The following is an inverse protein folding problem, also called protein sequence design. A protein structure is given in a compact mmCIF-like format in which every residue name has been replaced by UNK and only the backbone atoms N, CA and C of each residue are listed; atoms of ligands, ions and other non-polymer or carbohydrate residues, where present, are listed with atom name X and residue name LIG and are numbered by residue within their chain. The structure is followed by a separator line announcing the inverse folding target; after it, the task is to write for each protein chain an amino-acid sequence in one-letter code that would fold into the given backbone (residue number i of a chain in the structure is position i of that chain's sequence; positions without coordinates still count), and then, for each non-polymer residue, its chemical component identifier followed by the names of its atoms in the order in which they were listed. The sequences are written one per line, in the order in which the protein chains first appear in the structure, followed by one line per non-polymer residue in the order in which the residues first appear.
data_IF_354970250254
#
_entry.id   IF_354970250254
#
_cell.length_a   1.000
_cell.length_b   1.000
_cell.length_c   1.000
_cell.angle_alpha   90.00
_cell.angle_beta   90.00
_cell.angle_gamma   90.00
#
_symmetry.space_group_name_H-M   'P 1'
#
loop_
_entity.id
_entity.type
_entity.pdbx_description
1 polymer ?
#
# COMPACT_ATOMS: atom_id res chain seq x y z
N UNK A 1 -5.10 -22.18 -14.27
CA UNK A 1 -6.29 -21.14 -14.48
C UNK A 1 -6.15 -19.97 -14.00
N UNK A 2 -6.01 -18.58 -14.40
CA UNK A 2 -5.71 -17.75 -13.83
C UNK A 2 -7.38 -16.61 -13.45
N UNK A 3 -6.99 -15.87 -12.58
CA UNK A 3 -8.69 -15.45 -12.20
C UNK A 3 -8.19 -14.17 -11.65
N UNK A 4 -8.89 -12.97 -11.80
CA UNK A 4 -8.72 -11.81 -11.60
C UNK A 4 -9.99 -10.89 -11.83
N UNK A 5 -9.84 -9.34 -11.27
CA UNK A 5 -11.23 -8.56 -11.47
C UNK A 5 -11.17 -8.22 -12.68
N UNK A 6 -10.09 -8.11 -13.03
CA UNK A 6 -9.64 -7.34 -14.20
C UNK A 6 -10.68 -8.01 -15.98
N UNK A 7 -10.61 -9.48 -15.57
CA UNK A 7 -11.03 -10.23 -16.74
C UNK A 7 -12.44 -9.74 -17.26
N UNK A 8 -13.03 -9.67 -18.22
CA UNK A 8 -13.95 -10.08 -18.80
C UNK A 8 -15.00 -10.77 -18.39
N UNK A 9 -16.59 -10.27 -18.04
CA UNK A 9 -17.13 -11.27 -17.01
C UNK A 9 -17.57 -12.29 -17.59
N UNK A 10 -17.94 -13.00 -19.28
CA UNK A 10 -17.94 -14.14 -19.91
C UNK A 10 -16.98 -14.86 -19.63
N UNK A 11 -15.75 -14.68 -19.15
CA UNK A 11 -14.37 -15.30 -18.83
C UNK A 11 -14.67 -15.28 -17.49
N UNK A 12 -14.72 -14.66 -16.43
CA UNK A 12 -15.08 -15.17 -15.03
C UNK A 12 -16.20 -15.82 -14.68
N UNK A 13 -17.11 -16.19 -15.49
CA UNK A 13 -18.17 -17.16 -15.34
C UNK A 13 -17.83 -18.37 -15.74
N UNK A 14 -17.14 -18.24 -17.09
CA UNK A 14 -16.71 -19.93 -17.43
C UNK A 14 -15.43 -20.35 -16.37
N UNK A 15 -14.83 -19.73 -16.05
CA UNK A 15 -13.97 -20.14 -14.69
C UNK A 15 -14.56 -20.62 -13.72
N UNK A 16 -15.76 -19.83 -13.68
CA UNK A 16 -16.56 -20.38 -12.21
C UNK A 16 -17.37 -21.77 -12.36
N UNK A 17 -17.97 -21.57 -13.35
CA UNK A 17 -18.25 -23.13 -14.05
C UNK A 17 -17.78 -24.30 -14.15
N UNK A 18 -16.80 -23.81 -14.57
CA UNK A 18 -15.55 -24.83 -14.92
C UNK A 18 -14.92 -25.52 -13.54
N UNK A 19 -14.69 -24.46 -12.36
CA UNK A 19 -14.39 -24.62 -10.86
C UNK A 19 -15.77 -25.40 -10.28
N UNK A 20 -16.97 -25.22 -10.78
CA UNK A 20 -18.31 -25.69 -10.04
C UNK A 20 -18.44 -26.98 -10.52
N UNK A 21 -18.19 -27.65 -12.10
CA UNK A 21 -18.49 -28.69 -12.90
C UNK A 21 -17.53 -29.57 -12.33
N UNK A 22 -16.30 -29.32 -12.12
CA UNK A 22 -15.32 -30.44 -11.85
C UNK A 22 -15.40 -31.31 -10.92
N UNK A 23 -16.75 -31.20 -10.27
CA UNK A 23 -17.49 -32.48 -9.38
C UNK A 23 -18.37 -33.41 -10.42
N UNK A 24 -18.88 -32.84 -11.51
CA UNK A 24 -20.00 -33.83 -12.23
C UNK A 24 -19.34 -34.87 -13.03
N UNK A 25 -18.58 -34.75 -13.57
CA UNK A 25 -18.12 -35.61 -14.13
C UNK A 25 -16.65 -36.47 -14.52
N UNK A 26 -16.56 -36.60 -13.30
CA UNK A 26 -15.46 -37.53 -12.77
C UNK A 26 -14.20 -37.11 -13.37
N UNK A 27 -13.81 -35.68 -13.97
CA UNK A 27 -12.14 -35.56 -14.43
C UNK A 27 -11.86 -34.98 -13.11
N UNK A 28 -10.52 -35.42 -13.26
CA UNK A 28 -9.53 -35.04 -12.06
C UNK A 28 -8.66 -34.15 -12.76
N UNK A 29 -8.92 -32.99 -13.11
CA UNK A 29 -8.25 -31.62 -13.03
C UNK A 29 -7.70 -31.38 -12.14
N UNK A 30 -6.33 -31.72 -12.16
CA UNK A 30 -6.18 -30.64 -10.79
C UNK A 30 -5.80 -29.57 -11.12
N UNK A 31 -6.66 -28.72 -10.43
CA UNK A 31 -6.48 -27.29 -11.09
C UNK A 31 -5.85 -26.42 -10.07
N UNK A 32 -4.44 -25.84 -10.54
CA UNK A 32 -3.92 -25.04 -9.45
C UNK A 32 -4.84 -23.97 -10.77
N UNK A 33 -5.17 -22.91 -9.12
CA UNK A 33 -5.83 -21.25 -10.04
C UNK A 33 -5.14 -20.33 -9.33
N UNK A 34 -4.19 -19.81 -10.22
CA UNK A 34 -3.76 -18.78 -9.71
C UNK A 34 -4.67 -17.15 -9.90
N UNK A 35 -4.44 -16.82 -8.28
CA UNK A 35 -5.65 -15.36 -8.70
C UNK A 35 -5.12 -14.36 -7.43
N UNK A 36 -6.10 -13.45 -7.76
CA UNK A 36 -6.10 -12.23 -6.46
C UNK A 36 -7.09 -12.56 -5.54
N UNK A 37 -7.34 -11.52 -4.66
CA UNK A 37 -8.12 -11.65 -3.10
C UNK A 37 -9.54 -12.46 -3.39
N UNK A 38 -10.20 -11.99 -4.94
CA UNK A 38 -11.37 -12.69 -5.25
C UNK A 38 -11.67 -14.04 -5.84
N UNK A 39 -10.65 -14.72 -5.73
CA UNK A 39 -10.25 -15.97 -6.42
C UNK A 39 -10.12 -16.92 -5.10
N UNK A 40 -10.42 -16.54 -3.72
CA UNK A 40 -10.90 -17.30 -2.58
C UNK A 40 -12.25 -17.64 -2.83
N UNK A 41 -13.09 -17.15 -3.11
CA UNK A 41 -14.76 -17.26 -3.59
C UNK A 41 -15.37 -17.84 -4.61
N UNK A 42 -14.40 -18.66 -5.51
CA UNK A 42 -14.55 -19.64 -6.56
C UNK A 42 -14.72 -20.63 -5.64
N UNK A 43 -16.37 -21.48 -6.37
CA UNK A 43 -16.87 -22.36 -5.89
C UNK A 43 -16.34 -23.96 -5.59
N UNK A 44 -15.06 -24.28 -4.80
CA UNK A 44 -14.38 -25.14 -4.63
C UNK A 44 -15.41 -26.12 -4.06
N UNK A 45 -15.71 -27.56 -4.66
CA UNK A 45 -15.67 -28.28 -3.96
C UNK A 45 -14.88 -29.57 -3.30
N UNK A 46 -13.58 -29.43 -3.47
CA UNK A 46 -12.78 -30.20 -2.74
C UNK A 46 -11.32 -29.32 -2.65
N UNK A 47 -11.59 -28.52 -2.16
CA UNK A 47 -10.16 -27.92 -1.86
C UNK A 47 -8.76 -28.35 -1.20
N UNK A 48 -8.01 -28.54 -1.96
CA UNK A 48 -7.10 -29.59 -1.31
C UNK A 48 -5.76 -28.64 -0.49
N UNK A 49 -5.35 -27.17 -0.73
CA UNK A 49 -4.40 -26.41 -0.37
C UNK A 49 -4.99 -25.20 -0.74
N UNK A 50 -4.78 -24.00 0.35
CA UNK A 50 -4.81 -22.80 -0.29
C UNK A 50 -3.16 -22.07 0.45
N UNK A 51 -2.54 -21.29 -0.69
CA UNK A 51 -1.52 -20.44 -0.59
C UNK A 51 -1.65 -19.21 -1.10
N UNK A 52 -1.19 -18.49 0.30
CA UNK A 52 -0.98 -16.83 0.24
C UNK A 52 0.27 -16.46 -0.35
N UNK A 53 0.94 -15.97 -0.89
CA UNK A 53 2.02 -15.33 -1.62
C UNK A 53 1.93 -13.84 -1.06
N UNK A 54 3.83 -13.97 -0.26
CA UNK A 54 3.50 -12.44 0.09
C UNK A 54 2.54 -12.10 1.25
N UNK A 55 1.99 -12.60 1.99
CA UNK A 55 1.14 -12.40 3.20
C UNK A 55 0.48 -11.26 3.16
N UNK A 56 1.86 -10.05 3.98
CA UNK A 56 1.62 -9.20 4.34
C UNK A 56 1.24 -7.89 3.44
N UNK A 57 0.93 -8.44 2.48
CA UNK A 57 0.91 -7.22 1.45
C UNK A 57 -0.74 -6.78 1.46
N UNK A 58 -0.72 -5.56 1.80
CA UNK A 58 -1.62 -4.49 1.96
C UNK A 58 -3.02 -4.57 1.24
N UNK A 59 -2.51 -4.83 -0.16
CA UNK A 59 -3.25 -5.80 -1.49
C UNK A 59 -4.37 -6.38 -1.29
N UNK A 60 -4.17 -7.44 -0.24
CA UNK A 60 -4.92 -8.25 0.20
C UNK A 60 -6.31 -7.70 0.90
N UNK A 61 -6.27 -6.53 1.72
CA UNK A 61 -7.53 -5.73 1.96
C UNK A 61 -8.29 -4.83 1.16
N UNK A 62 -9.04 -5.49 1.02
CA UNK A 62 -11.13 -5.06 0.30
C UNK A 62 -11.00 -3.71 0.84
N UNK A 63 -10.90 -2.47 0.08
CA UNK A 63 -11.35 -1.15 0.54
C UNK A 63 -12.49 -0.82 -0.05
N UNK A 64 -12.84 -0.61 -1.28
CA UNK A 64 -14.19 -0.39 -1.87
C UNK A 64 -14.29 -1.68 -3.09
N UNK A 65 -15.28 -1.50 -3.78
CA UNK A 65 -17.00 -1.53 -3.16
C UNK A 65 -17.21 -2.46 -1.42
N UNK A 66 -17.40 -2.62 -0.65
CA UNK A 66 -18.05 -3.57 0.30
C UNK A 66 -18.42 -4.50 -0.26
N UNK A 67 -17.90 -5.76 0.51
CA UNK A 67 -17.48 -6.05 1.80
C UNK A 67 -16.17 -5.79 1.87
N UNK A 68 -16.13 -5.26 3.24
CA UNK A 68 -14.22 -5.19 3.55
C UNK A 68 -13.33 -5.91 4.17
N UNK A 69 -13.10 -7.05 3.51
CA UNK A 69 -12.35 -8.50 3.84
C UNK A 69 -11.09 -8.40 3.70
N UNK A 70 -10.48 -8.32 4.47
CA UNK A 70 -8.98 -9.05 4.64
C UNK A 70 -8.44 -10.27 3.59
N UNK A 71 -8.18 -10.63 2.28
CA UNK A 71 -7.85 -12.11 1.88
C UNK A 71 -7.70 -13.32 2.68
N UNK A 72 -5.84 -12.76 3.22
CA UNK A 72 -5.45 -13.65 4.26
C UNK A 72 -6.20 -14.31 5.04
N UNK A 73 -6.99 -13.40 6.33
CA UNK A 73 -7.88 -13.51 6.85
C UNK A 73 -9.11 -14.89 6.51
N UNK A 74 -9.71 -14.38 5.07
CA UNK A 74 -10.56 -15.09 4.69
C UNK A 74 -10.24 -16.31 4.35
N UNK A 75 -8.95 -16.12 3.90
CA UNK A 75 -8.17 -17.70 3.19
C UNK A 75 -8.21 -18.77 4.21
N UNK A 76 -7.67 -18.71 5.94
CA UNK A 76 -7.64 -19.09 6.86
C UNK A 76 -9.09 -19.48 6.92
N UNK A 77 -10.03 -18.89 6.95
CA UNK A 77 -11.16 -18.86 7.51
C UNK A 77 -11.99 -20.09 6.35
N UNK A 78 -11.76 -20.22 5.44
CA UNK A 78 -12.05 -21.16 3.96
C UNK A 78 -11.29 -22.08 4.15
N UNK A 79 -9.87 -22.35 4.57
CA UNK A 79 -9.45 -23.13 4.79
C UNK A 79 -9.95 -24.28 5.98
N UNK A 80 -9.74 -23.76 7.02
CA UNK A 80 -11.18 -24.30 8.02
C UNK A 80 -12.44 -24.70 7.66
N UNK A 81 -13.15 -23.75 7.35
CA UNK A 81 -14.33 -23.95 6.46
C UNK A 81 -14.51 -25.57 5.44
N UNK A 82 -13.39 -25.28 4.73
CA UNK A 82 -13.02 -26.57 3.49
C UNK A 82 -12.05 -27.38 3.99
N UNK A 83 -11.83 -27.91 5.06
CA UNK A 83 -10.78 -28.99 5.67
C UNK A 83 -9.46 -28.78 5.11
N UNK A 84 -9.16 -27.66 3.84
CA UNK A 84 -8.00 -27.38 3.40
C UNK A 84 -7.14 -26.60 4.57
N UNK A 85 -5.52 -27.39 4.70
CA UNK A 85 -4.24 -26.74 4.94
C UNK A 85 -4.32 -25.34 4.59
N UNK A 86 -3.92 -24.31 4.51
CA UNK A 86 -3.13 -23.02 4.60
C UNK A 86 -2.22 -22.65 4.79
N UNK A 87 -1.40 -22.43 3.65
CA UNK A 87 0.44 -21.83 3.63
C UNK A 87 0.20 -19.94 3.41
N UNK A 88 0.54 -19.45 4.45
CA UNK A 88 0.97 -18.11 4.42
C UNK A 88 2.51 -17.73 4.56
N UNK A 89 2.56 -17.59 2.85
CA UNK A 89 3.97 -17.29 2.78
C UNK A 89 4.36 -15.94 2.63
N UNK A 90 5.38 -15.78 3.46
CA UNK A 90 6.53 -14.76 3.09
C UNK A 90 7.50 -14.39 4.18
N UNK A 91 8.53 -13.30 3.11
CA UNK A 91 9.84 -13.51 3.64
C UNK A 91 9.94 -12.32 4.81
N UNK A 92 9.14 -11.17 5.28
CA UNK A 92 8.68 -10.58 5.78
C UNK A 92 7.39 -10.35 6.48
N UNK A 93 6.77 -11.00 7.24
CA UNK A 93 5.59 -11.81 7.71
C UNK A 93 4.87 -10.84 8.31
N UNK A 94 3.54 -10.52 8.56
CA UNK A 94 3.00 -9.33 9.24
C UNK A 94 2.75 -9.49 10.70
N UNK A 95 2.87 -8.64 10.93
CA UNK A 95 2.92 -8.55 12.86
C UNK A 95 1.71 -9.86 13.69
N UNK A 96 0.79 -9.59 12.91
CA UNK A 96 -0.29 -10.51 12.86
C UNK A 96 -0.47 -11.73 12.89
N UNK A 97 0.16 -12.51 11.60
CA UNK A 97 1.06 -13.89 11.79
C UNK A 97 1.55 -14.60 11.99
N UNK A 98 2.68 -13.22 12.44
CA UNK A 98 3.74 -14.00 13.48
C UNK A 98 3.42 -13.90 14.13
N UNK A 99 2.71 -13.54 15.24
CA UNK A 99 2.12 -13.58 16.84
C UNK A 99 1.30 -14.63 16.61
N UNK A 100 0.80 -14.79 15.47
CA UNK A 100 -0.29 -16.30 15.03
C UNK A 100 0.38 -17.80 16.05
N UNK A 101 1.84 -17.53 14.86
CA UNK A 101 2.86 -18.37 14.91
C UNK A 101 3.41 -18.61 15.95
N UNK A 102 3.50 -17.69 16.57
CA UNK A 102 4.55 -17.74 17.95
C UNK A 102 3.27 -17.88 19.27
N UNK A 103 2.24 -17.93 19.33
CA UNK A 103 0.88 -18.52 20.28
C UNK A 103 0.61 -19.48 19.95
N UNK A 104 1.55 -20.85 18.72
CA UNK A 104 0.59 -21.97 18.42
C UNK A 104 -0.33 -22.10 17.33
N UNK A 105 -0.84 -21.00 17.19
CA UNK A 105 -2.24 -21.09 16.43
C UNK A 105 -1.80 -21.33 14.93
N UNK A 106 -0.73 -20.75 14.51
CA UNK A 106 -0.21 -21.40 12.99
C UNK A 106 1.01 -22.50 13.13
N UNK A 107 1.02 -23.16 12.42
CA UNK A 107 2.31 -23.41 12.40
C UNK A 107 3.43 -22.89 11.92
N UNK A 108 4.76 -22.56 12.79
CA UNK A 108 6.14 -21.68 11.96
C UNK A 108 7.16 -22.42 11.52
N UNK A 109 7.40 -22.31 10.30
CA UNK A 109 8.62 -23.15 9.22
C UNK A 109 9.41 -21.73 8.96
N UNK A 110 10.26 -22.16 9.09
CA UNK A 110 11.64 -20.98 8.69
C UNK A 110 12.81 -21.37 8.07
N UNK A 111 12.81 -20.87 6.69
CA UNK A 111 13.42 -21.58 5.87
C UNK A 111 14.50 -20.26 5.96
N UNK A 112 16.21 -20.94 6.79
CA UNK A 112 17.40 -19.93 7.13
C UNK A 112 18.56 -20.05 5.70
N UNK A 113 17.99 -20.34 4.83
CA UNK A 113 19.14 -20.64 3.83
C UNK A 113 18.51 -20.07 2.52
N UNK A 114 18.75 -19.15 1.62
CA UNK A 114 18.44 -18.70 0.75
C UNK A 114 18.72 -19.67 -0.41
N UNK A 115 18.45 -19.66 -1.87
CA UNK A 115 18.22 -20.71 -2.69
C UNK A 115 19.25 -20.65 -3.66
N UNK A 116 20.02 -21.44 -3.80
CA UNK A 116 21.16 -21.45 -4.55
C UNK A 116 22.66 -20.52 -3.90
N UNK A 117 23.29 -20.15 -4.66
CA UNK A 117 24.91 -19.37 -4.26
C UNK A 117 24.29 -18.04 -3.97
N UNK A 118 23.65 -17.17 -3.92
CA UNK A 118 23.06 -16.13 -4.11
C UNK A 118 23.35 -15.09 -2.42
N UNK A 119 24.59 -14.53 -2.37
CA UNK A 119 24.60 -13.80 -1.40
C UNK A 119 23.67 -12.10 -0.88
N UNK A 120 23.33 -12.10 0.27
CA UNK A 120 22.57 -10.70 0.27
C UNK A 120 23.35 -9.74 -0.16
N UNK A 121 22.51 -8.98 -0.52
CA UNK A 121 22.80 -7.35 -1.76
C UNK A 121 23.38 -6.30 -0.62
N UNK A 122 24.63 -5.78 -0.71
CA UNK A 122 25.42 -5.32 0.32
C UNK A 122 24.44 -3.97 0.39
N UNK A 123 23.95 -3.26 1.98
CA UNK A 123 22.96 -2.54 2.16
C UNK A 123 23.72 -1.01 2.40
N UNK A 124 23.68 -0.28 1.56
CA UNK A 124 24.85 1.11 1.85
C UNK A 124 23.23 1.84 2.47
N UNK A 125 23.60 2.99 3.37
CA UNK A 125 22.81 4.07 4.03
C UNK A 125 23.74 4.89 3.51
N UNK A 126 22.63 6.04 2.97
CA UNK A 126 23.43 7.35 2.20
C UNK A 126 22.52 8.58 2.75
N UNK A 127 23.10 8.51 3.86
CA UNK A 127 22.86 10.52 4.36
C UNK A 127 22.84 11.30 3.46
N UNK A 128 21.49 11.67 3.59
CA UNK A 128 21.20 13.05 1.99
C UNK A 128 21.17 14.75 3.10
N UNK A 129 21.18 14.49 4.69
CA UNK A 129 21.76 15.80 5.38
C UNK A 129 23.05 15.74 5.26
N UNK A 130 23.82 14.73 5.23
CA UNK A 130 25.66 15.03 5.27
C UNK A 130 25.99 15.67 3.53
N UNK A 131 25.09 14.70 2.53
CA UNK A 131 25.92 15.04 1.26
C UNK A 131 24.75 16.73 0.76
N UNK A 132 23.52 17.26 1.34
CA UNK A 132 23.48 18.28 1.01
C UNK A 132 24.60 19.27 1.78
N UNK A 133 24.27 18.81 3.38
CA UNK A 133 25.55 20.51 3.91
C UNK A 133 26.44 20.55 3.30
N UNK A 134 27.07 19.06 2.31
CA UNK A 134 28.65 19.53 1.63
C UNK A 134 28.61 19.83 0.55
N UNK A 135 27.17 20.39 0.13
CA UNK A 135 26.99 20.22 -1.54
C UNK A 135 27.36 18.90 -2.40
N UNK A 136 27.27 17.74 -2.36
CA UNK A 136 27.74 16.98 -2.70
C UNK A 136 26.89 15.79 -3.32
N UNK A 137 25.25 16.35 -3.39
CA UNK A 137 23.95 16.09 -4.19
C UNK A 137 23.95 16.03 -5.60
N UNK A 138 23.88 15.72 -6.78
CA UNK A 138 23.41 15.38 -7.89
C UNK A 138 22.23 15.60 -7.65
N UNK A 139 21.44 16.86 -8.59
CA UNK A 139 19.96 16.40 -8.15
C UNK A 139 19.76 16.09 -7.04
N UNK A 140 18.80 14.85 -7.12
CA UNK A 140 18.53 13.71 -6.06
C UNK A 140 19.19 12.67 -5.55
N UNK A 141 20.28 12.68 -6.10
CA UNK A 141 21.46 11.58 -5.98
C UNK A 141 22.17 12.00 -4.78
N UNK A 142 22.23 10.80 -3.58
CA UNK A 142 23.15 11.06 -3.18
C UNK A 142 24.56 10.60 -3.84
N UNK A 143 26.18 10.69 -3.19
CA UNK A 143 27.41 10.35 -4.19
C UNK A 143 27.43 9.26 -3.67
N UNK A 144 26.59 7.96 -2.93
CA UNK A 144 26.96 6.87 -2.81
C UNK A 144 25.91 6.18 -3.84
N UNK A 145 24.77 6.46 -4.20
CA UNK A 145 23.97 5.99 -5.23
C UNK A 145 24.20 6.34 -6.34
N UNK A 146 24.64 7.70 -6.63
CA UNK A 146 25.14 7.86 -7.93
C UNK A 146 26.45 7.15 -8.18
N UNK A 147 27.26 7.05 -7.54
CA UNK A 147 28.32 5.97 -7.82
C UNK A 147 28.18 4.74 -8.25
N UNK A 148 27.35 3.89 -7.54
CA UNK A 148 26.79 2.35 -7.76
C UNK A 148 26.09 2.74 -9.05
N UNK A 149 25.41 3.61 -9.55
CA UNK A 149 24.76 3.76 -10.93
C UNK A 149 25.30 3.78 -11.66
N UNK A 150 26.68 4.58 -11.43
CA UNK A 150 27.37 4.91 -12.79
C UNK A 150 28.10 3.61 -12.98
N UNK A 151 28.91 2.91 -12.06
CA UNK A 151 29.29 1.45 -12.31
C UNK A 151 28.61 0.48 -12.55
N UNK A 152 27.31 0.15 -12.37
CA UNK A 152 26.31 -1.06 -12.93
C UNK A 152 26.03 -0.13 -14.78
N UNK A 153 26.23 0.96 -14.78
CA UNK A 153 25.39 1.45 -16.31
C UNK A 153 27.13 1.03 -17.35
N UNK A 154 28.34 1.44 -16.45
CA UNK A 154 29.47 0.82 -17.31
C UNK A 154 30.01 -0.26 -17.51
N UNK A 155 28.95 -1.08 -16.80
CA UNK A 155 29.13 -2.16 -16.48
C UNK A 155 28.06 -3.09 -17.49
N UNK A 156 26.96 -2.25 -18.53
CA UNK A 156 26.79 -3.00 -18.96
C UNK A 156 24.91 -3.60 -18.10
N UNK A 157 24.86 -3.21 -16.91
CA UNK A 157 24.39 -3.85 -15.54
C UNK A 157 22.87 -2.66 -15.61
N UNK A 158 21.75 -3.42 -15.33
CA UNK A 158 20.69 -2.59 -15.03
C UNK A 158 19.94 -2.15 -13.03
N UNK A 159 19.94 -0.92 -13.38
CA UNK A 159 19.13 -0.24 -12.00
C UNK A 159 18.04 -0.47 -11.69
N UNK A 160 17.47 -0.42 -10.92
CA UNK A 160 15.91 -0.04 -10.41
C UNK A 160 16.52 1.00 -9.69
N UNK A 161 15.32 2.53 -9.55
CA UNK A 161 15.05 3.52 -9.02
C UNK A 161 13.85 3.48 -8.54
N UNK A 162 13.50 3.27 -6.73
CA UNK A 162 12.10 2.88 -6.28
C UNK A 162 12.07 4.13 -5.39
N UNK A 163 10.44 4.74 -5.94
CA UNK A 163 10.24 6.30 -5.30
C UNK A 163 8.41 5.65 -4.25
N UNK A 164 9.06 5.73 -2.78
CA UNK A 164 7.56 5.64 -2.03
C UNK A 164 7.25 6.74 -2.77
N UNK A 165 5.53 7.00 -3.28
CA UNK A 165 4.68 8.04 -3.25
C UNK A 165 3.30 8.37 -2.90
N UNK A 166 2.94 7.17 -2.10
CA UNK A 166 1.80 6.77 -1.74
C UNK A 166 0.73 8.26 -1.37
N UNK A 167 0.05 9.26 -2.05
CA UNK A 167 -0.59 10.36 -0.94
C UNK A 167 -0.01 11.50 -1.70
N UNK A 168 1.10 12.11 -2.35
CA UNK A 168 1.13 13.32 -3.06
C UNK A 168 0.84 13.41 -4.64
N UNK A 169 -0.35 13.31 -5.01
CA UNK A 169 -0.31 13.98 -6.71
C UNK A 169 -0.05 15.11 -7.00
N UNK A 170 0.75 15.20 -7.70
CA UNK A 170 1.19 16.62 -8.83
C UNK A 170 -0.05 17.59 -8.12
N UNK A 171 0.46 19.22 -8.04
CA UNK A 171 -0.98 19.98 -7.77
C UNK A 171 0.06 21.12 -8.14
N UNK A 172 -0.98 22.16 -8.37
CA UNK A 172 -0.56 23.43 -8.55
C UNK A 172 -0.09 24.66 -7.26
N UNK A 173 0.60 25.01 -7.04
CA UNK A 173 0.83 26.16 -6.37
C UNK A 173 0.88 27.65 -6.54
N UNK A 174 0.68 28.79 -5.71
CA UNK A 174 0.92 30.02 -6.11
C UNK A 174 2.89 30.06 -5.21
N UNK A 175 3.69 30.51 -6.15
CA UNK A 175 4.62 30.71 -5.79
C UNK A 175 5.15 31.96 -4.99
N UNK A 176 4.19 32.54 -4.84
CA UNK A 176 4.50 34.29 -4.29
C UNK A 176 3.42 33.66 -2.80
N UNK A 177 2.42 33.25 -2.49
CA UNK A 177 1.03 33.26 -1.90
C UNK A 177 0.80 31.72 -1.00
N UNK A 178 1.51 31.04 -1.74
CA UNK A 178 1.25 29.69 -1.15
C UNK A 178 -0.12 28.94 -1.59
N UNK A 179 -0.71 29.33 -1.93
CA UNK A 179 -2.37 29.18 -2.70
C UNK A 179 -2.36 27.95 -3.59
N UNK A 180 -2.89 26.78 -3.19
CA UNK A 180 -3.35 26.12 -4.11
C UNK A 180 -4.89 25.25 -4.06
N UNK A 181 -4.85 25.17 -5.35
CA UNK A 181 -6.30 25.05 -5.34
C UNK A 181 -7.10 23.78 -4.95
N UNK A 182 -8.15 23.93 -4.28
CA UNK A 182 -8.98 22.64 -3.97
C UNK A 182 -9.77 22.52 -4.69
N UNK A 183 -10.63 21.37 -4.63
CA UNK A 183 -11.64 21.30 -4.84
C UNK A 183 -12.88 21.60 -4.02
N UNK A 184 -14.01 21.74 -4.81
CA UNK A 184 -15.63 22.79 -4.22
C UNK A 184 -15.83 21.23 -3.58
N UNK A 185 -16.05 20.46 -4.05
CA UNK A 185 -17.15 18.81 -3.63
C UNK A 185 -16.33 18.33 -2.31
N UNK A 186 -14.79 18.12 -2.47
CA UNK A 186 -14.33 17.50 -1.59
C UNK A 186 -13.12 18.40 -1.22
N UNK A 187 -12.19 18.13 0.26
CA UNK A 187 -11.46 19.05 0.73
C UNK A 187 -10.11 18.63 0.44
N UNK A 188 -9.68 18.63 -0.43
CA UNK A 188 -8.74 17.97 -0.98
C UNK A 188 -8.02 18.50 -1.79
N UNK A 189 -6.56 19.10 -2.29
CA UNK A 189 -5.91 19.70 -3.40
C UNK A 189 -6.46 19.15 -4.59
N UNK A 190 -6.76 20.14 -5.87
CA UNK A 190 -6.83 19.31 -6.93
C UNK A 190 -5.21 18.54 -7.69
N UNK A 191 -5.53 17.61 -8.74
CA UNK A 191 -4.20 17.05 -8.93
C UNK A 191 -3.86 17.73 -10.20
N UNK A 192 -2.57 18.00 -10.92
CA UNK A 192 -2.72 18.25 -12.27
C UNK A 192 -2.23 17.22 -12.92
N UNK A 193 -3.03 17.16 -14.21
CA UNK A 193 -2.40 16.03 -15.11
C UNK A 193 -2.07 16.81 -16.28
N UNK A 194 -0.57 17.02 -16.57
CA UNK A 194 -0.01 17.43 -17.85
C UNK A 194 -0.21 17.27 -19.10
N UNK A 195 -0.68 15.58 -19.43
CA UNK A 195 -0.89 15.58 -20.70
C UNK A 195 -2.47 16.21 -20.98
N UNK A 196 -3.32 16.15 -20.41
CA UNK A 196 -4.92 17.19 -20.49
C UNK A 196 -4.55 18.61 -20.49
N UNK A 197 -3.16 19.21 -19.82
CA UNK A 197 -3.23 20.39 -19.31
C UNK A 197 -4.68 20.95 -18.27
N UNK A 198 -5.02 20.68 -17.23
CA UNK A 198 -5.64 20.17 -16.51
C UNK A 198 -5.72 19.91 -14.80
N UNK A 199 -6.54 20.35 -14.19
CA UNK A 199 -6.69 20.19 -13.08
C UNK A 199 -7.87 19.27 -12.26
N UNK A 200 -7.59 18.12 -11.76
CA UNK A 200 -8.97 16.69 -11.47
C UNK A 200 -8.79 16.27 -10.11
N UNK A 201 -10.04 16.25 -9.96
CA UNK A 201 -9.93 15.82 -8.43
C UNK A 201 -10.42 13.99 -8.56
N UNK A 202 -9.61 13.35 -8.37
CA UNK A 202 -9.37 12.56 -8.76
C UNK A 202 -10.64 11.20 -7.92
N UNK A 203 -11.10 11.89 -6.46
CA UNK A 203 -12.24 11.43 -6.18
C UNK A 203 -13.24 12.12 -6.62
N UNK A 204 -14.02 13.20 -6.85
CA UNK A 204 -15.76 13.18 -7.57
C UNK A 204 -15.38 13.88 -9.06
N UNK A 205 -14.67 13.34 -9.94
CA UNK A 205 -14.30 13.75 -11.81
C UNK A 205 -14.43 15.12 -12.02
N UNK A 206 -14.18 16.28 -10.43
CA UNK A 206 -13.83 17.59 -10.93
C UNK A 206 -12.55 17.87 -11.72
N UNK A 207 -13.05 18.62 -13.21
CA UNK A 207 -11.89 18.74 -13.75
C UNK A 207 -11.92 20.24 -14.36
N UNK A 208 -11.14 21.06 -14.05
CA UNK A 208 -10.95 22.67 -14.34
C UNK A 208 -9.93 23.14 -15.29
N UNK A 209 -9.26 23.95 -15.72
CA UNK A 209 -8.37 24.72 -16.36
C UNK A 209 -7.45 25.40 -15.18
N UNK A 210 -5.82 25.43 -15.35
CA UNK A 210 -5.31 25.63 -14.53
C UNK A 210 -5.26 27.63 -14.40
N UNK A 211 -6.20 28.36 -13.57
CA UNK A 211 -6.48 29.51 -14.10
C UNK A 211 -5.03 30.45 -14.15
N UNK A 212 -5.37 31.07 -14.79
CA UNK A 212 -4.10 32.18 -15.61
C UNK A 212 -3.62 32.84 -14.40
N UNK A 213 -3.88 33.58 -13.55
CA UNK A 213 -3.80 34.59 -12.04
C UNK A 213 -4.07 33.56 -11.05
N UNK A 214 -3.16 33.80 -10.00
CA UNK A 214 -3.94 33.19 -8.60
C UNK A 214 -4.96 33.64 -7.87
N UNK A 215 -6.22 33.09 -7.83
CA UNK A 215 -6.97 33.62 -6.88
C UNK A 215 -7.40 33.98 -5.83
N UNK A 216 -6.43 34.00 -5.10
CA UNK A 216 -5.80 34.79 -3.95
C UNK A 216 -5.13 36.10 -3.97
N UNK A 217 -4.19 36.15 -4.72
CA UNK A 217 -2.88 36.93 -4.61
C UNK A 217 -3.02 37.97 -5.78
N UNK A 218 -3.87 36.91 -7.04
CA UNK A 218 -3.50 38.03 -8.24
C UNK A 218 -2.18 37.54 -9.17
N UNK A 219 -1.29 37.26 -8.49
CA UNK A 219 0.22 36.89 -9.22
C UNK A 219 -0.16 35.78 -9.97
N UNK A 220 0.11 36.01 -11.73
CA UNK A 220 0.57 34.64 -12.43
C UNK A 220 1.81 33.77 -11.97
N UNK A 221 2.09 33.94 -11.01
CA UNK A 221 2.98 33.22 -10.16
C UNK A 221 2.93 31.75 -9.95
N UNK A 222 1.65 31.32 -10.51
CA UNK A 222 1.24 29.53 -10.43
C UNK A 222 2.13 28.84 -10.95
N UNK A 223 2.76 27.75 -9.97
CA UNK A 223 3.92 26.97 -10.65
C UNK A 223 3.54 25.32 -10.37
N UNK A 224 3.61 24.33 -11.23
CA UNK A 224 3.58 22.70 -10.79
C UNK A 224 4.74 22.34 -9.65
N UNK A 225 3.65 21.54 -8.44
CA UNK A 225 4.48 20.96 -7.44
C UNK A 225 3.92 19.84 -7.48
N UNK A 226 4.95 18.85 -7.41
CA UNK A 226 5.02 17.38 -6.56
C UNK A 226 4.84 16.66 -7.90
N UNK A 227 6.02 16.50 -8.82
CA UNK A 227 6.60 15.55 -9.67
C UNK A 227 6.54 14.53 -9.28
N UNK A 228 6.22 13.33 -9.38
CA UNK A 228 6.74 12.12 -8.84
C UNK A 228 7.84 11.01 -9.56
N UNK A 229 7.46 10.09 -10.53
CA UNK A 229 8.48 9.11 -11.03
C UNK A 229 8.86 10.09 -12.34
N UNK A 230 7.50 10.98 -12.90
CA UNK A 230 8.53 12.14 -13.86
C UNK A 230 9.04 13.06 -13.46
N UNK A 231 9.73 13.34 -12.28
CA UNK A 231 10.67 14.42 -12.29
C UNK A 231 11.88 13.97 -11.71
N UNK A 232 12.29 12.22 -11.31
CA UNK A 232 13.02 11.87 -11.40
C UNK A 232 13.59 11.23 -12.47
N UNK A 233 12.45 10.66 -13.79
CA UNK A 233 13.04 10.37 -14.95
C UNK A 233 13.82 11.64 -15.49
N UNK A 234 12.98 12.79 -15.73
CA UNK A 234 13.44 14.22 -16.39
C UNK A 234 14.86 14.72 -15.64
N UNK A 235 15.30 14.15 -14.48
CA UNK A 235 16.46 14.43 -13.47
C UNK A 235 17.77 13.61 -13.89
N UNK A 236 16.89 12.06 -13.98
CA UNK A 236 18.19 11.04 -14.02
C UNK A 236 18.36 11.20 -15.88
N UNK A 237 17.56 11.80 -16.68
CA UNK A 237 17.74 11.86 -18.34
C UNK A 237 19.27 12.77 -18.02
N UNK A 238 19.03 14.42 -17.33
CA UNK A 238 20.14 15.07 -17.13
C UNK A 238 21.38 14.45 -16.70
N UNK A 239 20.92 13.50 -15.91
CA UNK A 239 22.60 12.71 -14.96
C UNK A 239 22.88 12.29 -15.71
N UNK A 240 22.02 11.13 -16.55
CA UNK A 240 22.69 10.05 -17.28
C UNK A 240 22.32 9.99 -18.89
N UNK A 241 22.61 11.13 -19.65
CA UNK A 241 21.81 11.18 -20.71
C UNK A 241 21.94 9.71 -22.08
N UNK A 242 22.90 9.06 -22.09
CA UNK A 242 22.72 7.59 -22.26
C UNK A 242 22.37 6.67 -22.33
N UNK A 243 21.24 7.07 -20.89
CA UNK A 243 20.71 5.83 -20.61
C UNK A 243 19.44 5.32 -20.76
N UNK A 244 19.04 4.34 -21.21
CA UNK A 244 17.69 4.09 -21.84
C UNK A 244 16.75 3.89 -20.26
N UNK A 245 15.94 4.56 -20.16
CA UNK A 245 15.26 5.04 -18.86
C UNK A 245 13.46 4.41 -19.26
N UNK A 246 12.98 4.14 -18.19
CA UNK A 246 11.56 3.37 -18.51
C UNK A 246 10.39 3.67 -16.65
N UNK A 247 9.80 4.06 -16.78
CA UNK A 247 9.05 4.08 -15.69
C UNK A 247 7.52 3.26 -15.56
N UNK A 248 7.68 2.96 -14.19
CA UNK A 248 6.54 1.16 -14.11
C UNK A 248 5.45 2.06 -12.86
N UNK A 249 4.64 2.93 -13.07
CA UNK A 249 3.39 3.22 -12.02
C UNK A 249 2.23 2.73 -12.53
N UNK A 250 1.26 3.33 -11.85
CA UNK A 250 -0.15 3.37 -12.16
C UNK A 250 -0.66 4.19 -13.38
N UNK A 251 0.49 4.86 -14.36
CA UNK A 251 -0.49 5.98 -15.27
C UNK A 251 0.41 5.05 -16.21
N UNK A 252 1.57 5.10 -16.44
CA UNK A 252 2.05 4.11 -17.30
C UNK A 252 1.79 2.64 -17.80
N UNK A 253 1.28 1.86 -16.61
CA UNK A 253 0.55 0.58 -16.52
C UNK A 253 -0.72 0.61 -16.71
N UNK A 254 -1.70 1.42 -17.30
CA UNK A 254 -3.08 1.58 -17.19
C UNK A 254 -3.80 0.58 -18.24
N UNK A 255 -2.98 -0.42 -19.27
CA UNK A 255 -3.10 -1.28 -20.47
C UNK A 255 -2.08 -2.34 -19.68
N UNK A 256 -2.76 -3.87 -20.11
CA UNK A 256 -2.53 -4.60 -19.47
C UNK A 256 -1.25 -5.30 -20.27
N UNK A 257 -1.15 -4.77 -21.59
CA UNK A 257 0.12 -4.67 -22.47
C UNK A 257 1.37 -3.93 -22.10
N UNK A 258 1.07 -2.87 -21.85
CA UNK A 258 2.15 -2.18 -21.20
C UNK A 258 2.80 -1.94 -20.26
N UNK A 259 2.23 -3.06 -18.94
CA UNK A 259 3.16 -3.62 -18.43
C UNK A 259 4.04 -4.82 -18.80
N UNK A 260 3.32 -5.66 -19.44
CA UNK A 260 4.42 -7.20 -20.13
C UNK A 260 5.55 -6.63 -20.97
N UNK A 261 5.14 -5.01 -22.09
CA UNK A 261 5.83 -4.32 -22.46
C UNK A 261 7.15 -4.24 -22.31
N UNK A 262 6.67 -3.45 -20.74
CA UNK A 262 8.34 -2.72 -19.72
C UNK A 262 8.64 -3.70 -19.25
N UNK A 263 8.17 -4.51 -18.51
CA UNK A 263 8.66 -6.31 -18.30
C UNK A 263 10.15 -6.92 -19.65
N UNK A 264 9.35 -7.00 -20.96
CA UNK A 264 9.87 -7.52 -21.58
C UNK A 264 11.37 -6.98 -22.08
N UNK A 265 10.86 -5.24 -22.05
CA UNK A 265 12.08 -4.39 -22.29
C UNK A 265 13.01 -4.62 -21.42
N UNK A 266 12.84 -4.61 -20.12
CA UNK A 266 13.97 -4.76 -19.00
C UNK A 266 14.64 -6.34 -19.35
N UNK A 267 13.75 -7.48 -19.48
CA UNK A 267 14.76 -8.41 -19.59
C UNK A 267 14.85 -8.73 -20.69
N UNK A 268 15.26 -8.02 -21.97
CA UNK A 268 15.63 -8.16 -23.14
C UNK A 268 16.89 -7.12 -22.56
N UNK A 269 17.45 -6.50 -21.65
CA UNK A 269 18.44 -5.52 -21.66
C UNK A 269 18.06 -4.47 -22.01
N UNK A 270 16.84 -3.97 -22.59
CA UNK A 270 16.66 -2.40 -23.24
C UNK A 270 16.08 -1.53 -22.74
N UNK A 271 16.00 -1.41 -21.42
CA UNK A 271 16.28 -0.66 -20.50
C UNK A 271 17.06 -0.52 -19.11
N UNK A 272 17.76 0.68 -19.06
CA UNK A 272 19.40 0.31 -18.26
C UNK A 272 18.31 0.99 -17.08
N UNK A 273 17.76 1.83 -16.52
CA UNK A 273 16.96 2.11 -15.34
C UNK A 273 15.83 2.51 -15.41
N UNK A 274 15.18 1.26 -14.96
CA UNK A 274 13.64 1.42 -14.32
C UNK A 274 13.71 2.39 -13.22
N UNK A 275 12.93 3.51 -13.18
CA UNK A 275 12.02 4.31 -12.51
C UNK A 275 11.09 3.47 -12.10
N UNK A 276 10.43 3.28 -10.57
CA UNK A 276 9.08 2.79 -10.09
C UNK A 276 8.47 2.97 -8.84
N UNK A 277 7.75 2.37 -8.20
CA UNK A 277 6.66 2.70 -7.14
C UNK A 277 6.58 1.31 -6.47
N UNK A 278 5.52 1.08 -5.87
CA UNK A 278 5.61 -0.44 -4.92
C UNK A 278 5.11 -1.60 -6.35
N UNK A 279 4.55 -0.70 -7.72
CA UNK A 279 4.77 -2.01 -8.57
C UNK A 279 5.86 -2.96 -8.75
N UNK A 280 6.54 -2.45 -8.79
CA UNK A 280 8.52 -2.82 -8.72
C UNK A 280 8.66 -3.79 -7.98
N UNK A 281 8.02 -3.68 -6.83
CA UNK A 281 8.78 -4.53 -5.97
C UNK A 281 7.85 -6.19 -6.00
N UNK A 282 6.89 -6.45 -6.85
CA UNK A 282 6.04 -7.11 -6.74
C UNK A 282 6.29 -8.60 -8.02
N UNK A 283 6.51 -9.92 -7.63
CA UNK A 283 6.78 -11.23 -8.56
C UNK A 283 7.45 -11.15 -9.98
N UNK A 284 8.77 -9.85 -9.93
CA UNK A 284 9.28 -10.09 -10.73
C UNK A 284 10.73 -10.05 -10.24
N UNK A 285 11.42 -11.24 -10.82
CA UNK A 285 13.11 -11.21 -10.32
C UNK A 285 13.57 -11.48 -11.61
N UNK A 286 14.23 -10.32 -11.75
CA UNK A 286 15.25 -9.65 -12.90
C UNK A 286 16.67 -10.03 -12.61
N UNK A 287 17.39 -10.96 -13.21
CA UNK A 287 18.86 -11.41 -13.24
C UNK A 287 19.86 -10.55 -13.54
N UNK A 288 19.52 -9.39 -14.15
CA UNK A 288 20.14 -8.34 -15.11
C UNK A 288 20.26 -7.45 -13.78
N UNK A 289 19.29 -7.05 -12.57
CA UNK A 289 19.79 -5.97 -11.58
C UNK A 289 20.84 -5.77 -10.65
N UNK A 290 21.66 -5.01 -10.80
CA UNK A 290 23.05 -5.16 -9.80
C UNK A 290 22.78 -4.29 -8.67
N UNK A 291 21.95 -3.17 -9.11
CA UNK A 291 21.38 -1.76 -7.70
C UNK A 291 19.82 -1.41 -7.96
N UNK A 292 20.01 -1.07 -6.33
CA UNK A 292 18.27 -0.96 -6.34
C UNK A 292 18.78 0.11 -5.20
N UNK A 293 18.19 1.29 -6.09
CA UNK A 293 18.21 2.71 -5.24
C UNK A 293 17.26 3.31 -4.45
N UNK A 294 16.97 3.01 -3.20
CA UNK A 294 15.52 4.00 -2.41
C UNK A 294 15.58 5.29 -2.46
N UNK A 295 15.44 6.12 -3.09
CA UNK A 295 15.19 7.37 -3.75
C UNK A 295 15.03 8.49 -2.06
N UNK A 296 14.28 8.32 -1.55
CA UNK A 296 13.63 8.43 0.17
C UNK A 296 13.14 7.88 1.00
N UNK A 297 13.90 7.06 1.85
CA UNK A 297 12.91 6.12 3.16
C UNK A 297 12.19 6.67 3.90
N UNK A 298 12.44 8.32 4.07
CA UNK A 298 11.71 8.78 5.34
C UNK A 298 10.28 8.72 5.42
N UNK A 299 9.66 9.24 3.60
CA UNK A 299 8.40 9.19 3.51
C UNK A 299 8.21 8.03 3.64
N UNK A 300 8.29 6.88 4.14
CA UNK A 300 7.38 5.29 4.24
C UNK A 300 7.67 5.53 6.03
N UNK A 301 9.11 5.93 6.35
CA UNK A 301 9.17 5.94 8.22
C UNK A 301 8.21 6.90 8.76
N UNK A 302 8.25 8.23 8.52
CA UNK A 302 7.31 9.26 8.43
C UNK A 302 5.80 9.68 8.56
N UNK A 303 5.56 8.31 8.17
CA UNK A 303 3.74 8.58 7.38
C UNK A 303 3.05 8.15 8.88
N UNK A 304 2.20 9.32 8.97
CA UNK A 304 1.30 8.70 10.29
C UNK A 304 0.11 8.26 10.66
N UNK A 305 0.69 6.50 10.75
CA UNK A 305 0.17 5.50 10.91
C UNK A 305 1.33 4.39 11.96
N UNK A 306 0.43 3.66 12.89
CA UNK A 306 1.28 2.68 13.90
C UNK A 306 2.11 1.91 13.47
N UNK A 307 1.35 1.56 11.90
CA UNK A 307 2.21 0.74 10.58
C UNK A 307 2.95 1.02 10.00
N UNK A 308 3.60 1.98 9.95
CA UNK A 308 4.55 2.77 8.92
C UNK A 308 5.72 2.03 9.31
N UNK A 309 6.33 1.58 10.58
CA UNK A 309 7.60 1.33 10.74
C UNK A 309 7.88 -0.30 10.61
N UNK A 310 6.64 -0.79 10.54
CA UNK A 310 6.26 -2.48 9.89
C UNK A 310 6.59 -2.29 8.08
N UNK A 311 5.61 -1.41 7.63
CA UNK A 311 5.66 -1.56 5.92
C UNK A 311 6.76 -0.86 5.96
N UNK A 312 7.64 -0.23 6.72
CA UNK A 312 8.73 0.27 5.84
C UNK A 312 10.04 -0.51 5.56
N UNK A 313 10.00 -1.31 6.91
CA UNK A 313 10.83 -2.17 6.95
C UNK A 313 10.22 -3.53 5.73
N UNK A 314 9.26 -3.94 5.54
CA UNK A 314 8.45 -4.90 4.76
C UNK A 314 9.38 -4.66 3.11
N UNK A 315 8.77 -3.31 3.11
CA UNK A 315 9.03 -2.72 1.61
C UNK A 315 10.68 -2.51 1.24
N UNK A 316 11.32 -2.44 2.38
CA UNK A 316 12.69 -1.54 2.13
C UNK A 316 13.22 -3.26 2.07
N UNK A 317 13.23 -4.15 2.42
CA UNK A 317 13.68 -5.71 2.75
C UNK A 317 12.84 -6.15 1.25
N UNK A 318 11.84 -6.12 0.77
CA UNK A 318 11.03 -6.88 -0.24
C UNK A 318 11.86 -5.73 -1.62
N UNK A 319 12.07 -4.82 -1.16
CA UNK A 319 12.57 -3.93 -2.94
C UNK A 319 14.78 -4.34 -2.62
N UNK A 320 15.22 -4.49 -1.48
CA UNK A 320 16.65 -4.94 -1.67
C UNK A 320 16.49 -6.51 -2.13
N UNK A 321 15.67 -7.22 -1.59
CA UNK A 321 15.95 -8.83 -2.35
C UNK A 321 15.71 -8.43 -3.79
N UNK A 322 15.66 -7.59 -4.17
CA UNK A 322 15.27 -7.94 -5.92
C UNK A 322 16.89 -7.57 -6.86
N UNK A 323 18.28 -7.45 -6.11
CA UNK A 323 19.61 -7.39 -6.60
C UNK A 323 20.19 -8.33 -6.04
N UNK A 324 21.15 -8.94 -7.05
CA UNK A 324 21.83 -10.03 -6.57
C UNK A 324 21.91 -11.15 -7.58
N UNK A 325 22.79 -11.82 -8.43
CA UNK A 325 23.19 -12.90 -8.89
C UNK A 325 23.28 -14.24 -8.44
N UNK A 326 23.43 -15.24 -9.28
CA UNK A 326 23.75 -16.33 -8.75
C UNK A 326 25.99 -16.11 -8.75
N UNK A 327 26.26 -15.37 -9.47
CA UNK A 327 27.53 -14.81 -9.44
C UNK A 327 28.17 -13.33 -8.88
N UNK A 328 27.90 -12.54 -8.46
CA UNK A 328 27.93 -11.11 -8.09
C UNK A 328 26.89 -10.63 -6.91
N UNK A 329 27.69 -10.59 -6.03
CA UNK A 329 26.76 -9.23 -4.81
C UNK A 329 26.00 -8.18 -5.68
N UNK A 330 24.34 -7.78 -5.21
CA UNK A 330 23.52 -6.67 -5.99
C UNK A 330 24.31 -5.63 -4.58
N UNK A 331 23.93 -4.54 -4.60
CA UNK A 331 23.75 -3.10 -4.10
C UNK A 331 22.32 -2.90 -3.65
N UNK A 332 22.24 -2.25 -2.86
CA UNK A 332 21.08 -1.67 -2.48
C UNK A 332 21.06 -0.34 -1.79
N UNK A 333 20.95 0.81 -2.36
CA UNK A 333 21.35 2.11 -2.02
C UNK A 333 19.97 2.89 -1.35
N UNK A 334 19.93 2.86 0.40
CA UNK A 334 18.74 3.66 1.44
C UNK A 334 19.16 4.97 1.26
N UNK A 335 18.08 6.26 0.49
CA UNK A 335 18.94 7.73 1.23
C UNK A 335 17.51 8.27 1.82
N UNK A 336 18.13 8.47 2.81
CA UNK A 336 17.57 8.74 4.26
C UNK A 336 18.55 9.83 4.78
N UNK A 337 17.35 10.93 5.36
CA UNK A 337 17.63 12.10 6.09
C UNK A 337 17.59 11.98 7.84
N UNK A 338 17.62 10.53 7.71
CA UNK A 338 17.83 10.29 9.68
C UNK A 338 18.40 8.69 9.54
N UNK A 339 19.75 8.65 8.96
CA UNK A 339 20.09 7.41 9.47
C UNK A 339 20.43 6.34 10.13
N UNK A 340 20.39 7.60 11.53
CA UNK A 340 20.22 6.35 12.88
C UNK A 340 18.97 6.19 13.27
N UNK A 341 17.70 6.17 12.31
CA UNK A 341 16.51 5.63 12.85
C UNK A 341 16.53 4.23 13.14
N UNK A 342 15.76 3.93 14.24
CA UNK A 342 16.01 2.35 14.04
C UNK A 342 15.77 1.18 13.31
N UNK A 343 14.79 1.31 12.40
CA UNK A 343 13.97 0.62 10.87
C UNK A 343 15.20 0.59 10.32
N UNK A 344 15.58 1.79 9.66
CA UNK A 344 17.14 1.55 9.45
C UNK A 344 18.31 1.06 9.84
N UNK A 345 18.41 0.51 10.97
CA UNK A 345 19.21 -0.48 11.49
C UNK A 345 18.54 -1.92 11.36
N UNK A 346 17.42 -2.22 11.43
CA UNK A 346 16.85 -3.31 11.33
C UNK A 346 16.78 -3.84 10.14
N UNK A 347 16.50 -3.30 8.97
CA UNK A 347 16.61 -3.31 7.37
C UNK A 347 18.45 -3.94 7.17
N UNK A 348 19.08 -2.97 7.59
CA UNK A 348 20.27 -2.93 7.19
C UNK A 348 21.35 -4.46 7.63
N UNK A 349 20.83 -4.97 9.23
CA UNK A 349 20.91 -6.16 9.69
C UNK A 349 19.79 -7.35 9.40
N UNK A 350 18.99 -7.55 8.43
CA UNK A 350 17.94 -8.19 8.34
C UNK A 350 17.13 -8.81 9.13
N UNK A 351 16.90 -7.66 10.34
CA UNK A 351 16.51 -8.42 11.52
C UNK A 351 14.87 -7.96 12.15
N UNK A 352 14.41 -9.02 11.24
CA UNK A 352 13.22 -9.09 11.47
C UNK A 352 12.21 -9.04 13.10
N UNK A 353 13.12 -10.35 13.64
CA UNK A 353 13.17 -10.55 14.92
C UNK A 353 12.68 -9.26 15.59
N UNK A 354 14.49 -8.58 15.89
CA UNK A 354 14.46 -7.43 16.54
C UNK A 354 13.33 -6.17 16.01
N UNK A 355 13.11 -5.92 15.26
CA UNK A 355 11.78 -5.32 15.01
C UNK A 355 10.57 -5.42 15.49
N UNK A 356 10.23 -6.65 15.34
CA UNK A 356 9.07 -7.91 16.13
C UNK A 356 9.27 -7.06 17.48
N UNK A 357 10.45 -7.55 17.79
CA UNK A 357 10.20 -7.36 19.43
C UNK A 357 10.10 -6.02 20.38
N UNK A 358 10.87 -4.96 19.20
CA UNK A 358 10.97 -3.44 19.56
C UNK A 358 9.64 -3.17 19.42
N UNK A 359 8.79 -3.16 18.29
CA UNK A 359 7.25 -2.86 18.07
C UNK A 359 6.42 -3.10 18.95
N UNK A 360 6.33 -4.24 19.14
CA UNK A 360 4.99 -5.03 20.06
C UNK A 360 4.76 -5.06 21.31
N UNK A 361 5.48 -3.97 21.82
CA UNK A 361 5.73 -3.68 23.19
C UNK A 361 4.64 -2.35 23.51
N UNK A 362 5.34 -1.50 22.52
CA UNK A 362 4.76 -0.05 22.39
C UNK A 362 2.55 -0.25 21.34
N UNK A 363 2.86 -1.60 20.36
CA UNK A 363 1.29 -1.73 19.94
C UNK A 363 0.12 -2.55 21.42
N UNK A 364 1.07 -3.06 22.22
CA UNK A 364 0.78 -3.49 23.35
C UNK A 364 -0.43 -2.35 24.11
N UNK A 365 0.65 -1.44 24.47
CA UNK A 365 0.66 -0.34 25.98
C UNK A 365 -0.55 0.25 25.11
N UNK A 366 -0.22 0.88 23.45
CA UNK A 366 -1.52 2.02 22.89
C UNK A 366 -2.58 1.30 22.11
N UNK A 367 -3.14 -0.10 22.77
CA UNK A 367 -3.96 -1.00 22.36
C UNK A 367 -4.61 -0.78 20.50
N UNK A 368 -3.27 -1.29 19.76
CA UNK A 368 -3.02 -1.56 18.66
C UNK A 368 -2.84 -2.83 18.38
N UNK A 369 -3.29 -3.88 17.01
CA UNK A 369 -3.22 -4.48 16.79
C UNK A 369 -1.62 -5.09 16.08
N UNK A 370 -1.13 -6.55 16.74
CA UNK A 370 -2.83 -7.42 16.55
C UNK A 370 -2.89 -7.58 18.08
N UNK A 371 -3.31 -6.97 19.32
CA UNK A 371 -3.25 -7.14 20.21
C UNK A 371 -5.18 -6.71 20.48
N UNK A 372 -5.35 -5.72 19.67
CA UNK A 372 -6.72 -5.46 19.26
C UNK A 372 -7.15 -5.67 18.52
N UNK A 373 -8.39 -5.55 18.11
CA UNK A 373 -9.12 -4.62 16.56
C UNK A 373 -9.75 -3.69 16.74
N UNK A 374 -8.88 -3.09 15.41
CA UNK A 374 -9.58 -1.87 15.33
C UNK A 374 -10.61 -1.99 14.39
N UNK A 375 -11.84 -1.07 14.73
CA UNK A 375 -13.42 -0.97 13.68
C UNK A 375 -13.20 0.67 13.62
N UNK A 376 -12.96 1.18 12.50
CA UNK A 376 -13.95 2.39 11.74
C UNK A 376 -15.30 2.53 11.65
N UNK A 377 -15.62 3.89 11.69
CA UNK A 377 -16.79 3.79 11.53
C UNK A 377 -17.34 5.20 11.15
N UNK A 378 -17.49 5.49 9.65
CA UNK A 378 -17.35 6.56 8.94
C UNK A 378 -18.81 6.12 8.71
N UNK A 379 -19.27 7.86 9.35
CA UNK A 379 -20.94 8.48 9.41
C UNK A 379 -20.39 9.52 8.02
N UNK A 380 -21.54 9.67 7.09
CA UNK A 380 -21.22 10.41 5.96
C UNK A 380 -22.90 11.22 5.55
N UNK A 381 -23.06 12.28 5.62
CA UNK A 381 -24.24 12.84 5.05
C UNK A 381 -23.69 14.53 4.24
N UNK A 382 -24.84 14.65 3.19
CA UNK A 382 -24.81 15.69 2.43
C UNK A 382 -24.79 17.18 3.03
N UNK A 383 -25.03 17.46 4.33
CA UNK A 383 -25.02 18.32 5.26
C UNK A 383 -24.47 17.84 6.08
N UNK A 384 -23.45 18.54 6.49
CA UNK A 384 -22.80 18.66 7.59
C UNK A 384 -23.02 18.77 9.21
N UNK A 385 -24.38 19.78 9.43
CA UNK A 385 -24.74 19.51 10.59
C UNK A 385 -25.40 18.34 11.33
N UNK A 386 -25.97 17.20 10.33
CA UNK A 386 -26.82 16.09 10.09
C UNK A 386 -25.77 15.13 10.27
N UNK A 387 -24.39 15.26 9.41
CA UNK A 387 -23.57 14.25 10.02
C UNK A 387 -22.37 14.17 11.19
N UNK A 388 -22.35 15.47 12.08
CA UNK A 388 -22.21 15.83 13.13
C UNK A 388 -23.24 15.38 13.83
N UNK A 389 -24.41 15.49 13.94
CA UNK A 389 -25.52 14.84 15.29
C UNK A 389 -25.23 13.26 14.77
N UNK A 390 -25.43 12.74 13.97
CA UNK A 390 -25.16 11.26 14.04
C UNK A 390 -24.24 10.28 13.94
N UNK A 391 -23.38 11.09 14.09
CA UNK A 391 -22.17 10.94 14.59
C UNK A 391 -21.87 10.88 16.24
N UNK A 392 -22.28 11.63 16.79
CA UNK A 392 -22.38 12.36 18.33
C UNK A 392 -23.68 11.13 18.89
N UNK A 393 -24.75 11.19 18.63
CA UNK A 393 -25.31 10.43 18.58
C UNK A 393 -24.82 8.34 18.38
N UNK A 394 -24.37 8.17 17.67
CA UNK A 394 -23.67 6.99 17.14
C UNK A 394 -22.68 6.75 18.55
N UNK A 395 -21.75 7.57 18.49
CA UNK A 395 -20.94 7.86 19.46
C UNK A 395 -21.30 7.80 21.38
N UNK A 396 -22.61 8.46 21.65
CA UNK A 396 -23.34 8.13 22.88
C UNK A 396 -23.64 6.76 22.79
N UNK A 397 -24.16 6.31 22.07
CA UNK A 397 -25.01 4.77 21.94
C UNK A 397 -23.54 3.91 21.73
N UNK A 398 -22.98 3.49 21.63
CA UNK A 398 -21.33 3.00 21.46
C UNK A 398 -20.45 3.11 22.87
N UNK A 399 -20.53 4.18 23.64
CA UNK A 399 -20.27 4.36 24.70
C UNK A 399 -20.71 3.73 26.05
N UNK A 400 -21.88 3.40 25.74
CA UNK A 400 -22.72 3.10 26.91
C UNK A 400 -22.29 1.68 26.98
N UNK A 401 -21.18 0.28 26.46
CA UNK A 401 -20.70 -0.33 26.68
C UNK A 401 -19.13 -0.33 27.34
N UNK A 402 -18.74 -1.52 27.94
CA UNK A 402 -17.43 -1.21 28.52
C UNK A 402 -16.71 -1.97 27.66
N UNK A 403 -17.34 -3.07 26.80
CA UNK A 403 -16.49 -3.99 26.35
C UNK A 403 -15.38 -3.36 24.98
N UNK A 404 -15.27 -2.25 25.17
CA UNK A 404 -14.39 -1.21 23.40
C UNK A 404 -14.41 -0.06 24.37
N UNK A 405 -12.85 0.33 24.14
CA UNK A 405 -12.95 1.80 23.85
C UNK A 405 -13.52 2.83 22.17
N UNK A 406 -14.12 3.72 22.74
CA UNK A 406 -14.31 4.31 21.41
C UNK A 406 -13.71 6.15 21.69
N UNK A 407 -13.14 6.48 20.53
CA UNK A 407 -12.36 7.21 20.42
C UNK A 407 -13.24 8.36 18.81
N UNK A 408 -13.22 9.63 19.62
CA UNK A 408 -13.96 10.40 18.09
C UNK A 408 -15.29 10.71 18.49
N UNK A 409 -16.31 11.24 17.94
CA UNK A 409 -16.48 10.95 16.69
C UNK A 409 -15.25 12.41 16.25
N UNK A 410 -14.24 12.03 15.31
CA UNK A 410 -13.44 13.34 14.99
C UNK A 410 -13.59 13.68 13.41
N UNK A 411 -13.33 14.56 12.73
CA UNK A 411 -13.03 15.11 11.16
C UNK A 411 -11.45 13.81 10.79
N UNK A 412 -11.89 13.52 9.80
CA UNK A 412 -11.43 12.68 9.34
C UNK A 412 -10.09 13.35 8.38
N UNK A 413 -9.11 13.21 7.84
CA UNK A 413 -8.10 13.79 7.21
C UNK A 413 -8.75 15.00 6.05
N UNK A 414 -9.68 13.75 5.37
CA UNK A 414 -10.40 14.29 4.48
C UNK A 414 -11.56 14.23 4.65
N UNK A 415 -12.28 15.91 5.10
CA UNK A 415 -13.45 16.05 5.94
C UNK A 415 -14.67 15.96 5.01
N UNK A 416 -14.28 15.85 3.47
CA UNK A 416 -15.67 15.97 2.99
C UNK A 416 -15.23 15.24 1.41
N UNK A 417 -15.90 14.22 0.63
CA UNK A 417 -15.61 13.39 -0.43
C UNK A 417 -16.84 13.70 -0.93
N UNK A 418 -17.04 13.87 -2.36
CA UNK A 418 -18.34 14.19 -3.54
C UNK A 418 -19.28 14.57 -2.81
N UNK A 419 -19.04 15.89 -1.99
CA UNK A 419 -20.11 16.75 -1.23
C UNK A 419 -20.65 15.86 -0.28
N UNK A 420 -19.72 14.46 0.36
CA UNK A 420 -20.34 13.65 1.65
C UNK A 420 -19.67 14.68 2.22
N UNK A 421 -19.89 15.14 3.64
CA UNK A 421 -19.34 15.26 4.81
C UNK A 421 -19.29 14.04 5.59
N UNK A 422 -18.24 13.91 6.22
CA UNK A 422 -17.42 13.06 6.93
C UNK A 422 -17.29 12.98 8.59
N UNK A 423 -17.76 12.31 9.38
CA UNK A 423 -17.01 11.65 10.71
C UNK A 423 -16.51 10.54 10.40
N UNK A 424 -15.66 10.09 11.28
CA UNK A 424 -15.14 8.94 11.61
C UNK A 424 -15.33 8.88 13.71
N UNK A 425 -15.64 7.80 13.54
CA UNK A 425 -15.78 6.98 14.94
C UNK A 425 -14.39 5.57 14.85
N UNK A 426 -13.70 5.84 15.95
CA UNK A 426 -13.04 4.61 15.80
C UNK A 426 -12.48 3.74 17.09
N UNK A 427 -12.92 2.35 17.04
CA UNK A 427 -13.26 1.45 17.95
C UNK A 427 -11.92 0.54 18.46
N UNK A 428 -11.68 0.61 19.63
CA UNK A 428 -10.96 -0.47 19.99
C UNK A 428 -11.01 -1.48 20.56
N UNK A 429 -11.31 -2.88 20.43
CA UNK A 429 -11.43 -4.22 20.77
C UNK A 429 -10.85 -4.61 20.95
N UNK A 430 -10.58 -5.24 22.67
CA UNK A 430 -9.22 -6.45 22.98
C UNK A 430 -9.71 -7.73 22.55
N UNK A 431 -8.85 -8.56 22.25
CA UNK A 431 -8.93 -9.73 21.28
C UNK A 431 -9.41 -10.89 21.72
N UNK A 432 -9.82 -10.64 23.14
CA UNK A 432 -10.34 -11.53 24.10
C UNK A 432 -11.84 -11.57 24.26
N UNK A 433 -12.67 -10.29 23.85
CA UNK A 433 -13.75 -10.29 23.84
C UNK A 433 -14.78 -11.09 22.44
N UNK A 434 -15.97 -11.40 22.66
CA UNK A 434 -16.06 -12.26 21.69
C UNK A 434 -16.99 -11.45 20.83
N UNK A 435 -16.45 -11.83 19.12
CA UNK A 435 -16.63 -10.27 18.04
C UNK A 435 -18.09 -10.76 17.74
N UNK A 436 -19.21 -11.76 18.07
CA UNK A 436 -20.54 -11.89 18.29
C UNK A 436 -21.09 -10.46 18.76
N UNK A 437 -21.04 -10.67 20.09
CA UNK A 437 -21.53 -9.56 20.61
C UNK A 437 -20.96 -8.26 20.65
N UNK A 438 -19.68 -7.57 20.24
CA UNK A 438 -19.35 -6.40 19.56
C UNK A 438 -19.90 -5.94 18.25
N UNK A 439 -19.95 -7.21 17.60
CA UNK A 439 -20.97 -6.74 16.05
C UNK A 439 -22.09 -6.44 16.44
N UNK A 440 -22.86 -7.16 17.20
CA UNK A 440 -24.53 -6.71 17.74
C UNK A 440 -24.47 -5.40 18.39
N UNK A 441 -23.79 -5.07 19.08
CA UNK A 441 -23.86 -3.76 20.17
C UNK A 441 -23.95 -2.91 18.79
N UNK A 442 -22.59 -2.95 17.97
CA UNK A 442 -21.97 -2.07 16.78
C UNK A 442 -23.71 -1.53 16.16
N UNK A 443 -24.25 -2.87 15.34
CA UNK A 443 -24.95 -2.76 14.31
C UNK A 443 -26.69 -2.29 15.00
N UNK A 444 -26.91 -2.45 16.20
CA UNK A 444 -27.83 -2.40 17.00
C UNK A 444 -27.67 -0.63 17.50
N UNK A 445 -26.72 -0.23 17.68
CA UNK A 445 -26.40 1.25 17.47
C UNK A 445 -26.15 1.75 16.43
N UNK A 446 -25.98 1.29 15.26
CA UNK A 446 -25.97 1.96 14.01
C UNK A 446 -27.38 1.86 13.32
N UNK A 447 -28.34 1.19 13.46
CA UNK A 447 -29.71 0.82 12.80
C UNK A 447 -30.41 2.14 13.82
N UNK A 448 -30.31 2.17 15.43
CA UNK A 448 -30.72 3.19 16.01
C UNK A 448 -30.93 4.43 16.00
N UNK A 449 -29.11 4.74 15.69
CA UNK A 449 -28.86 6.57 14.85
C UNK A 449 -29.52 6.40 13.74
N UNK A 450 -29.83 5.09 12.54
CA UNK A 450 -30.34 5.27 11.45
C UNK A 450 -31.87 5.50 11.42
N UNK A 451 -32.25 5.16 12.62
CA UNK A 451 -34.05 5.16 13.02
C UNK A 451 -34.03 6.93 13.35
N UNK A 452 -33.00 7.67 14.40
CA UNK A 452 -33.48 8.55 14.77
C UNK A 452 -33.95 10.08 13.84
N UNK A 453 -34.61 10.22 14.97
CA UNK A 453 -35.19 11.73 13.81
C UNK A 453 -34.23 12.75 13.32
N UNK A 454 -34.17 13.10 11.99
CA UNK A 454 -33.10 14.13 12.03
C UNK A 454 -31.98 13.55 11.36
N UNK A 455 -31.77 12.35 11.32
CA UNK A 455 -30.62 11.18 10.51
C UNK A 455 -30.85 11.41 9.35
N UNK A 456 -32.06 11.21 8.56
CA UNK A 456 -32.56 10.77 7.19
C UNK A 456 -31.52 11.35 6.52
N UNK A 457 -31.14 10.28 5.33
CA UNK A 457 -29.91 9.58 4.39
C UNK A 457 -28.84 10.26 4.84
N UNK A 458 -28.52 9.63 6.06
CA UNK A 458 -26.98 9.46 6.38
C UNK A 458 -26.56 7.87 6.34
N UNK A 459 -25.42 8.26 5.33
CA UNK A 459 -24.35 6.58 4.95
C UNK A 459 -23.75 6.28 6.80
N UNK A 460 -23.70 4.88 6.78
CA UNK A 460 -22.83 4.55 8.04
C UNK A 460 -22.28 3.88 7.42
N UNK A 461 -20.84 3.63 7.21
CA UNK A 461 -20.28 2.58 6.58
C UNK A 461 -19.07 2.15 7.86
N UNK A 462 -18.98 0.71 7.60
CA UNK A 462 -18.04 0.42 8.81
C UNK A 462 -16.56 -0.73 8.01
N UNK A 463 -15.21 -0.32 8.75
CA UNK A 463 -14.12 -1.04 8.30
C UNK A 463 -13.85 -1.63 9.09
N UNK A 464 -14.04 -3.19 9.30
CA UNK A 464 -13.13 -4.11 10.25
C UNK A 464 -11.78 -4.42 9.76
N UNK A 465 -11.11 -3.89 10.78
CA UNK A 465 -9.28 -4.22 10.64
C UNK A 465 -9.47 -2.97 9.31
N UNK A 466 -9.17 -1.90 9.38
CA UNK A 466 -8.57 -1.27 8.58
C UNK A 466 -6.84 -1.45 8.32
N UNK A 467 -6.46 -0.80 7.05
CA UNK A 467 -5.29 -0.99 6.61
C UNK A 467 -4.84 0.45 5.85
#
# INVERSE_FOLDING_TARGET
MIYHSRMGDAERVEIWNRVAASDSEGEPSGQVILGARSALFLPFSKLGLIIVDEEHENSYKQSDPSPRYHARDMAVVAGNLSKAPVLLGSATPSFESYRNAKLGKYGLVTLSQRFGTAEMPEIIIADIQRARKRREMRAMLTPELYMKISEALENGEQVILFQNRRGYSPFVECHECGWIPVCDRCDVSLTFHKSANRLICHYCGLSISIPPVCNKCGSPGIKTRGFGTEKVEDEIKGIFPGARIARMDLDTTRSAHALEKIIRQLEKGRTDILIGTQMVTKGLDFETISVVGILNADNLIGYPDFRAHERAFQLLMQVGGRSGRKDKQGSVVIQTSRPDHPVIGFVKGDDFQGLYNNLMPERKLFGYPPWFRLIKIAVKHLKQEIADQAAGELARELRKTTLFRVMGPQAPLIGRLRSWHIREIWIKVARDHHAGQVRNIILSATEKTRESPGNGGTLIQIDVDPM
#
